data_IF_123603020084
#
_entry.id   IF_123603020084
#
_cell.length_a   1.000
_cell.length_b   1.000
_cell.length_c   1.000
_cell.angle_alpha   90.00
_cell.angle_beta   90.00
_cell.angle_gamma   90.00
#
_symmetry.space_group_name_H-M   'P 1'
#
loop_
_entity.id
_entity.type
_entity.pdbx_description
1 polymer ?
#
# COMPACT_ATOMS: atom_id res chain seq x y z
N UNK A 1 -8.04 -14.51 35.02
CA UNK A 1 -7.03 -15.25 33.85
C UNK A 1 -6.35 -14.68 33.35
N UNK A 2 -5.05 -14.47 32.89
CA UNK A 2 -4.54 -13.67 31.61
C UNK A 2 -3.94 -14.20 30.86
N UNK A 3 -4.67 -13.98 29.68
CA UNK A 3 -4.49 -14.90 28.39
C UNK A 3 -3.31 -14.32 27.43
N UNK A 4 -2.57 -15.15 28.14
CA UNK A 4 -1.14 -15.56 27.55
C UNK A 4 -1.33 -15.68 25.93
N UNK A 5 -1.53 -14.88 25.00
CA UNK A 5 -1.76 -14.34 23.36
C UNK A 5 -0.37 -14.24 22.87
N UNK A 6 0.12 -15.45 21.70
CA UNK A 6 1.64 -14.86 21.36
C UNK A 6 0.64 -14.80 19.28
N UNK A 7 1.29 -13.35 19.15
CA UNK A 7 0.61 -12.84 18.02
C UNK A 7 2.15 -12.81 17.35
N UNK A 8 2.19 -12.83 15.90
CA UNK A 8 3.10 -12.37 15.14
C UNK A 8 2.70 -11.81 13.58
N UNK A 9 3.58 -10.36 13.50
CA UNK A 9 3.52 -10.19 11.81
C UNK A 9 4.68 -9.87 11.23
N UNK A 10 4.28 -10.09 10.07
CA UNK A 10 5.34 -9.15 9.19
C UNK A 10 5.41 -8.67 8.36
N UNK A 11 6.43 -8.12 7.25
CA UNK A 11 6.12 -6.55 6.63
C UNK A 11 7.52 -6.92 5.71
N UNK A 12 7.42 -6.15 4.62
CA UNK A 12 8.31 -6.59 3.14
C UNK A 12 8.74 -4.80 2.67
N UNK A 13 10.11 -5.18 2.12
CA UNK A 13 10.29 -3.96 2.10
C UNK A 13 10.14 -3.20 0.62
N UNK A 14 10.07 -1.75 0.31
CA UNK A 14 9.90 -1.10 -0.49
C UNK A 14 10.24 -2.11 -2.17
N UNK A 15 11.48 -2.97 -2.17
CA UNK A 15 11.90 -3.67 -2.99
C UNK A 15 11.40 -4.83 -3.43
N UNK A 16 10.41 -5.00 -2.69
CA UNK A 16 9.52 -6.48 -2.53
C UNK A 16 8.64 -6.51 -3.58
N UNK A 17 8.74 -6.90 -4.78
CA UNK A 17 7.88 -7.22 -6.05
C UNK A 17 6.43 -6.44 -5.92
N UNK A 18 5.50 -6.84 -5.13
CA UNK A 18 4.65 -6.64 -4.51
C UNK A 18 4.05 -4.76 -4.35
N UNK A 19 5.11 -4.46 -3.06
CA UNK A 19 5.15 -3.20 -2.71
C UNK A 19 6.09 -2.32 -3.74
N UNK A 20 6.38 -3.07 -5.10
CA UNK A 20 7.09 -1.97 -5.67
C UNK A 20 5.71 -1.68 -7.24
N UNK A 21 4.70 -3.00 -7.10
CA UNK A 21 3.28 -2.33 -7.87
C UNK A 21 2.64 -1.29 -7.32
N UNK A 22 2.53 -1.41 -5.72
CA UNK A 22 1.86 -0.79 -4.94
C UNK A 22 2.11 0.46 -5.34
N UNK A 23 3.68 0.82 -5.02
CA UNK A 23 4.19 2.43 -5.37
C UNK A 23 3.94 2.51 -6.78
N UNK A 24 4.22 1.76 -7.89
CA UNK A 24 3.64 1.74 -9.36
C UNK A 24 2.31 2.49 -9.42
N UNK A 25 1.22 1.75 -8.84
CA UNK A 25 -0.10 2.23 -9.02
C UNK A 25 -0.10 3.56 -8.07
N UNK A 26 0.01 3.52 -7.01
CA UNK A 26 0.28 5.00 -6.56
C UNK A 26 0.73 6.29 -6.78
N UNK A 27 1.63 5.89 -7.93
CA UNK A 27 2.13 7.35 -8.18
C UNK A 27 1.51 7.80 -9.30
N UNK A 28 1.03 6.75 -9.87
CA UNK A 28 -0.17 6.81 -11.33
C UNK A 28 -1.35 7.43 -10.31
N UNK A 29 -1.92 6.90 -9.50
CA UNK A 29 -3.23 7.57 -8.46
C UNK A 29 -2.82 9.29 -8.38
N UNK A 30 -1.69 9.06 -7.73
CA UNK A 30 -1.11 10.28 -7.54
C UNK A 30 -1.09 11.58 -8.87
N UNK A 31 -0.86 11.24 -9.87
CA UNK A 31 -0.63 11.83 -11.30
C UNK A 31 -1.84 12.11 -11.95
N UNK A 32 -2.78 11.36 -11.57
CA UNK A 32 -4.04 11.65 -12.17
C UNK A 32 -5.12 12.74 -11.08
N UNK A 33 -4.37 12.76 -10.32
CA UNK A 33 -5.24 13.08 -9.02
C UNK A 33 -4.99 14.94 -9.48
N UNK A 34 -3.28 14.92 -9.12
CA UNK A 34 -2.84 16.22 -9.51
C UNK A 34 -3.43 16.68 -10.90
N UNK A 35 -3.97 16.06 -11.52
CA UNK A 35 -4.72 16.52 -12.93
C UNK A 35 -6.13 16.84 -12.96
N UNK A 36 -6.95 16.16 -12.20
CA UNK A 36 -8.38 15.96 -11.98
C UNK A 36 -8.29 15.53 -10.28
N UNK A 37 -8.83 16.20 -9.57
CA UNK A 37 -9.31 15.65 -8.35
C UNK A 37 -10.75 14.76 -8.16
N UNK A 38 -11.44 14.85 -9.34
CA UNK A 38 -12.69 13.93 -9.24
C UNK A 38 -11.96 12.66 -9.97
N UNK A 39 -10.78 12.00 -10.39
CA UNK A 39 -10.35 11.42 -11.52
C UNK A 39 -10.85 9.70 -10.43
N UNK A 40 -11.45 9.20 -11.32
CA UNK A 40 -11.75 7.74 -10.78
C UNK A 40 -11.03 6.72 -11.73
N UNK A 41 -9.95 6.35 -10.54
CA UNK A 41 -8.85 5.21 -10.67
C UNK A 41 -9.24 3.73 -9.83
N UNK A 42 -8.68 2.88 -10.20
CA UNK A 42 -9.47 1.53 -9.89
C UNK A 42 -8.05 0.24 -9.79
#
# INVERSE_FOLDING_TARGET
>A
MANNSVFTSESVSEGHPDKMSDQISDAILDALLAQDPNARVA
#
